data_IF_763583092092
#
_entry.id   IF_763583092092
#
_cell.length_a   1.000
_cell.length_b   1.000
_cell.length_c   1.000
_cell.angle_alpha   90.00
_cell.angle_beta   90.00
_cell.angle_gamma   90.00
#
_symmetry.space_group_name_H-M   'P 1'
#
loop_
_entity.id
_entity.type
_entity.pdbx_description
1 polymer ?
#
# COMPACT_ATOMS: atom_id res chain seq x y z
N UNK A 1 7.12 -41.97 -26.77
CA UNK A 1 7.18 -42.35 -24.67
C UNK A 1 6.47 -41.09 -24.42
N UNK A 2 4.77 -40.83 -24.10
CA UNK A 2 4.57 -39.34 -23.76
C UNK A 2 4.32 -39.85 -22.28
N UNK A 3 4.72 -38.79 -21.61
CA UNK A 3 4.46 -39.05 -20.03
C UNK A 3 2.99 -38.38 -19.96
N UNK A 4 2.20 -39.11 -19.08
CA UNK A 4 0.97 -38.78 -18.63
C UNK A 4 1.25 -38.59 -17.32
N UNK A 5 1.21 -36.85 -16.94
CA UNK A 5 1.16 -37.16 -15.59
C UNK A 5 -0.04 -36.47 -15.02
N UNK A 6 0.08 -37.36 -13.94
CA UNK A 6 -1.33 -37.40 -12.98
C UNK A 6 -1.88 -36.28 -12.56
N UNK A 7 -2.46 -35.33 -12.80
CA UNK A 7 -3.56 -34.29 -12.08
C UNK A 7 -3.50 -34.90 -10.41
N UNK A 8 -2.73 -34.95 -9.64
CA UNK A 8 -3.65 -34.96 -7.88
C UNK A 8 -4.12 -33.47 -8.29
N UNK A 9 -5.87 -33.84 -7.80
CA UNK A 9 -6.59 -32.92 -7.24
C UNK A 9 -6.18 -32.25 -5.69
N UNK A 10 -5.46 -31.34 -5.25
CA UNK A 10 -5.01 -31.24 -3.92
C UNK A 10 -6.65 -30.90 -3.15
N UNK A 11 -7.18 -31.66 -2.65
CA UNK A 11 -8.35 -31.39 -1.71
C UNK A 11 -7.81 -30.13 -1.00
N UNK A 12 -8.82 -29.19 -1.06
CA UNK A 12 -8.61 -27.42 -0.57
C UNK A 12 -9.16 -27.67 0.71
N UNK A 13 -8.39 -28.70 1.69
CA UNK A 13 -9.01 -28.47 3.05
C UNK A 13 -7.39 -27.54 3.72
N UNK A 14 -7.27 -26.63 3.84
CA UNK A 14 -6.31 -25.45 4.20
C UNK A 14 -7.27 -25.36 6.00
N UNK A 15 -6.41 -24.94 6.98
CA UNK A 15 -6.88 -24.63 8.44
C UNK A 15 -8.32 -23.25 7.84
N UNK A 16 -9.22 -23.32 8.49
CA UNK A 16 -10.26 -22.13 8.20
C UNK A 16 -9.63 -20.92 8.56
N UNK A 17 -9.64 -20.23 7.46
CA UNK A 17 -9.30 -18.64 7.52
C UNK A 17 -10.36 -18.18 8.18
N UNK A 18 -9.62 -17.64 9.31
CA UNK A 18 -10.19 -16.89 10.80
C UNK A 18 -10.10 -15.06 9.97
N UNK A 19 -10.96 -14.42 9.63
CA UNK A 19 -11.49 -13.28 8.77
C UNK A 19 -10.96 -12.22 10.53
N UNK A 20 -11.35 -12.73 11.47
CA UNK A 20 -10.72 -11.74 12.61
C UNK A 20 -9.84 -12.12 13.34
N UNK A 21 -8.89 -11.02 12.46
CA UNK A 21 -7.89 -11.27 13.93
C UNK A 21 -7.94 -10.43 15.39
N UNK A 22 -8.97 -9.56 15.44
CA UNK A 22 -9.69 -9.27 16.36
C UNK A 22 -10.99 -9.31 17.07
N UNK A 23 -10.48 -10.53 17.41
CA UNK A 23 -12.32 -10.97 17.48
C UNK A 23 -12.83 -10.86 19.35
N UNK A 24 -11.93 -10.19 19.90
CA UNK A 24 -12.01 -9.73 21.27
C UNK A 24 -11.07 -8.62 21.86
N UNK A 25 -10.05 -7.90 20.92
CA UNK A 25 -9.07 -6.93 21.71
C UNK A 25 -9.50 -6.17 20.55
N UNK A 26 -9.40 -4.55 21.72
CA UNK A 26 -9.45 -3.45 21.24
C UNK A 26 -7.53 -3.20 20.86
N UNK A 27 -7.23 -2.75 19.95
CA UNK A 27 -6.16 -2.64 19.19
C UNK A 27 -5.87 -1.30 19.16
N UNK A 28 -4.93 -0.55 18.95
CA UNK A 28 -4.50 0.92 18.84
C UNK A 28 -3.49 0.75 17.46
N UNK A 29 -4.69 1.42 16.69
CA UNK A 29 -3.74 0.92 14.68
C UNK A 29 -3.28 2.43 14.19
N UNK A 30 -2.39 2.57 13.95
CA UNK A 30 -1.85 3.77 13.08
C UNK A 30 -2.50 3.47 11.40
N UNK A 31 -3.41 4.13 10.45
CA UNK A 31 -3.96 3.75 9.14
C UNK A 31 -3.03 4.85 8.36
N UNK A 32 -2.36 4.11 7.12
CA UNK A 32 -2.34 5.55 6.79
C UNK A 32 -3.03 5.44 5.23
N UNK A 33 -3.29 6.93 5.52
CA UNK A 33 -4.19 7.37 5.10
C UNK A 33 -3.51 8.31 3.52
N UNK A 34 -4.02 8.14 2.02
CA UNK A 34 -3.60 8.64 1.36
C UNK A 34 -4.42 9.24 0.46
N UNK A 35 -5.69 9.91 0.63
CA UNK A 35 -6.43 10.56 0.22
C UNK A 35 -7.39 9.64 -0.87
N UNK A 36 -7.57 8.51 -0.53
CA UNK A 36 -8.08 7.60 -1.63
C UNK A 36 -9.27 7.15 -0.83
N UNK A 37 -10.14 6.73 -1.62
CA UNK A 37 -11.01 5.86 -0.98
C UNK A 37 -10.81 4.56 -0.47
N UNK A 38 -9.91 3.80 -0.90
CA UNK A 38 -9.45 2.41 -0.27
C UNK A 38 -8.95 2.84 1.20
N UNK A 39 -7.79 3.44 1.37
CA UNK A 39 -7.22 3.87 2.69
C UNK A 39 -8.69 4.69 3.88
N UNK A 40 -9.15 5.37 3.06
CA UNK A 40 -10.56 5.73 3.94
C UNK A 40 -11.87 4.71 4.09
N UNK A 41 -12.09 3.72 3.37
CA UNK A 41 -12.88 2.92 3.74
C UNK A 41 -12.12 1.36 4.88
N UNK A 42 -10.95 1.13 4.73
CA UNK A 42 -10.17 1.04 5.67
C UNK A 42 -10.17 1.60 7.27
N UNK A 43 -9.94 2.74 7.16
CA UNK A 43 -10.09 3.56 8.46
C UNK A 43 -11.60 3.00 9.47
N UNK A 44 -12.40 3.47 8.49
CA UNK A 44 -13.78 3.44 8.91
C UNK A 44 -14.15 2.08 8.76
N UNK A 45 -13.57 0.95 8.48
CA UNK A 45 -14.13 -0.65 8.81
C UNK A 45 -13.46 -0.88 10.43
N UNK A 46 -12.26 -0.31 10.62
CA UNK A 46 -11.88 -0.28 11.54
C UNK A 46 -12.35 0.56 12.89
N UNK A 47 -12.60 1.43 12.67
CA UNK A 47 -13.86 2.25 13.69
C UNK A 47 -15.12 2.01 13.96
N UNK A 48 -15.49 0.99 13.09
CA UNK A 48 -16.71 0.24 13.62
C UNK A 48 -16.45 -1.57 14.19
N UNK A 49 -15.33 -1.32 14.14
CA UNK A 49 -14.55 -2.84 14.45
C UNK A 49 -14.14 -2.52 15.92
N UNK A 50 -14.37 -1.66 16.60
CA UNK A 50 -14.04 -0.65 17.98
C UNK A 50 -12.64 -0.72 18.23
N UNK A 51 -11.69 -0.44 17.18
CA UNK A 51 -10.82 -0.20 17.59
C UNK A 51 -10.00 1.44 17.58
N UNK A 52 -9.03 1.80 18.73
CA UNK A 52 -8.06 2.89 18.89
C UNK A 52 -7.60 3.11 17.21
N UNK A 53 -8.39 4.16 16.43
CA UNK A 53 -7.79 4.09 15.52
C UNK A 53 -7.21 5.46 15.04
N UNK A 54 -6.04 5.81 14.95
CA UNK A 54 -5.07 7.39 13.99
C UNK A 54 -4.80 7.02 12.70
N UNK A 55 -5.17 8.17 12.31
CA UNK A 55 -4.77 8.18 10.36
C UNK A 55 -3.65 8.91 10.81
N UNK A 56 -2.56 8.70 9.40
CA UNK A 56 -1.65 9.43 9.59
C UNK A 56 -1.22 9.06 7.68
N UNK A 57 -1.35 10.22 7.68
CA UNK A 57 -0.40 10.72 6.04
C UNK A 57 1.01 10.86 5.77
N UNK A 58 1.33 9.93 5.01
CA UNK A 58 2.84 9.89 4.92
C UNK A 58 3.53 11.05 3.54
N UNK A 59 4.07 11.83 4.12
CA UNK A 59 4.43 12.92 2.85
C UNK A 59 5.76 12.31 2.79
N UNK A 60 5.78 11.94 1.20
CA UNK A 60 6.72 11.10 0.71
C UNK A 60 7.44 11.84 -0.18
N UNK A 61 6.94 12.98 -0.56
CA UNK A 61 7.68 13.74 -2.17
C UNK A 61 6.80 15.26 -1.97
N UNK A 62 7.95 15.98 -2.68
CA UNK A 62 7.15 17.48 -3.24
C UNK A 62 8.12 17.61 -4.14
N UNK A 63 7.52 17.74 -5.10
CA UNK A 63 7.84 18.29 -6.42
C UNK A 63 8.43 19.87 -6.53
N UNK A 64 9.98 19.24 -5.56
CA UNK A 64 10.25 20.74 -5.68
C UNK A 64 11.57 21.06 -6.46
N UNK A 65 12.09 20.21 -7.25
CA UNK A 65 12.78 20.22 -8.15
C UNK A 65 12.20 20.50 -9.69
N UNK A 66 10.97 20.67 -9.91
CA UNK A 66 10.21 21.57 -10.96
C UNK A 66 10.00 19.99 -12.17
N UNK A 67 9.96 18.92 -11.53
CA UNK A 67 9.96 18.04 -12.44
C UNK A 67 8.53 17.82 -13.26
N UNK A 68 8.48 17.62 -14.29
CA UNK A 68 6.88 18.04 -15.05
C UNK A 68 5.78 16.88 -14.80
N UNK A 69 4.73 17.81 -14.33
CA UNK A 69 3.64 16.59 -13.59
C UNK A 69 3.55 16.99 -12.32
N UNK A 70 2.06 16.30 -12.10
CA UNK A 70 1.33 17.04 -10.89
C UNK A 70 1.36 16.10 -9.53
N UNK A 71 2.03 16.64 -8.31
CA UNK A 71 2.41 16.17 -7.11
C UNK A 71 1.04 17.16 -6.46
N UNK A 72 0.16 16.34 -6.19
CA UNK A 72 -1.24 17.03 -5.20
C UNK A 72 -1.09 16.44 -3.80
N UNK A 73 0.23 16.25 -3.04
CA UNK A 73 0.14 15.93 -1.96
C UNK A 73 -0.56 16.39 -0.95
N UNK A 74 -0.77 17.85 -0.84
CA UNK A 74 -1.67 19.25 -0.48
C UNK A 74 -3.10 18.82 -0.29
N UNK A 75 -3.34 18.53 -1.92
CA UNK A 75 -5.08 18.17 -1.71
C UNK A 75 -5.46 16.80 -1.18
N UNK A 76 -4.26 15.58 -1.52
CA UNK A 76 -4.38 14.21 -0.66
C UNK A 76 -4.58 14.41 0.78
N UNK A 77 -3.52 15.43 1.44
CA UNK A 77 -3.68 16.10 2.81
C UNK A 77 -4.84 16.22 3.21
N UNK A 78 -5.63 17.32 2.52
CA UNK A 78 -7.05 17.85 2.43
C UNK A 78 -8.34 16.46 2.67
N UNK A 79 -7.87 15.64 1.27
CA UNK A 79 -8.93 14.96 1.63
C UNK A 79 -8.46 13.73 2.95
N UNK A 80 -7.53 13.18 3.26
CA UNK A 80 -7.21 12.66 4.14
C UNK A 80 -7.81 13.16 5.19
N UNK A 81 -7.46 14.25 5.81
CA UNK A 81 -8.24 15.27 6.90
C UNK A 81 -9.70 15.09 7.16
N UNK A 82 -10.64 15.28 6.07
CA UNK A 82 -12.03 15.10 5.80
C UNK A 82 -11.84 13.97 5.98
N UNK A 83 -11.53 13.01 5.67
CA UNK A 83 -12.11 10.99 5.92
C UNK A 83 -11.77 11.29 7.68
N UNK A 84 -10.66 11.86 8.23
CA UNK A 84 -10.39 11.92 9.22
C UNK A 84 -11.61 12.55 10.29
N UNK A 85 -12.16 13.79 9.97
CA UNK A 85 -12.81 14.23 10.46
C UNK A 85 -14.56 13.82 10.51
N UNK A 86 -14.65 13.15 9.12
CA UNK A 86 -15.93 12.41 9.34
C UNK A 86 -16.02 10.87 9.75
N UNK A 87 -14.92 10.32 10.11
CA UNK A 87 -14.37 8.89 10.73
C UNK A 87 -14.42 9.43 12.07
N UNK A 88 -14.53 10.32 12.61
CA UNK A 88 -14.12 10.78 14.63
C UNK A 88 -12.82 10.38 14.47
N UNK A 89 -11.54 10.45 14.07
CA UNK A 89 -10.16 9.81 14.26
C UNK A 89 -9.61 11.28 14.34
N UNK A 90 -7.90 10.69 15.20
CA UNK A 90 -7.20 11.94 15.06
C UNK A 90 -6.40 11.58 13.65
N UNK A 91 -5.94 12.65 13.02
CA UNK A 91 -5.06 13.06 11.88
C UNK A 91 -3.25 13.63 12.25
N UNK A 92 -2.71 12.91 11.45
CA UNK A 92 -0.95 13.57 11.59
C UNK A 92 -0.82 13.34 10.30
N UNK A 93 0.34 14.54 9.78
CA UNK A 93 1.18 14.23 8.45
C UNK A 93 2.49 13.44 9.47
N UNK A 94 3.07 13.12 8.31
CA UNK A 94 4.58 12.24 9.01
C UNK A 94 5.43 12.90 7.24
N UNK A 95 6.53 13.64 7.77
CA UNK A 95 7.48 13.76 6.72
C UNK A 95 8.23 13.07 6.57
N UNK A 96 8.77 12.33 5.44
CA UNK A 96 8.95 11.14 5.06
C UNK A 96 10.16 11.33 4.05
N UNK A 97 10.29 12.53 3.10
CA UNK A 97 10.49 13.27 2.29
C UNK A 97 11.95 12.42 2.27
N UNK A 98 12.85 12.53 2.76
CA UNK A 98 14.45 12.53 3.11
C UNK A 98 14.13 10.84 2.88
N UNK A 99 13.63 10.21 3.56
CA UNK A 99 13.56 8.90 3.59
C UNK A 99 13.36 8.08 2.35
N UNK A 100 12.46 8.71 2.11
CA UNK A 100 11.74 8.21 0.85
C UNK A 100 12.72 8.55 -0.89
N UNK A 101 13.51 9.58 -0.68
CA UNK A 101 14.51 9.93 -1.63
C UNK A 101 15.63 9.09 -1.33
N UNK A 102 16.01 8.96 -0.08
CA UNK A 102 17.11 7.72 0.57
C UNK A 102 16.78 6.07 -0.32
N UNK A 103 15.66 5.54 0.52
CA UNK A 103 15.29 4.33 0.12
C UNK A 103 14.63 4.04 -1.19
N UNK A 104 14.19 4.94 -1.93
CA UNK A 104 12.92 4.69 -2.71
C UNK A 104 13.86 5.52 -4.21
N UNK A 105 13.81 6.73 -4.06
CA UNK A 105 14.61 7.30 -5.44
C UNK A 105 16.06 7.36 -6.43
N UNK A 106 16.72 6.86 -4.87
CA UNK A 106 17.80 6.58 -5.13
C UNK A 106 18.41 5.55 -5.64
N UNK A 107 16.91 3.97 -5.16
CA UNK A 107 17.31 2.86 -5.92
C UNK A 107 16.66 2.68 -7.33
N UNK A 108 15.62 3.55 -7.50
CA UNK A 108 15.25 3.75 -8.96
C UNK A 108 16.23 4.10 -9.73
N UNK A 109 16.96 5.43 -8.82
CA UNK A 109 18.07 6.23 -10.39
C UNK A 109 18.71 5.44 -10.64
N UNK A 110 19.50 4.67 -9.48
CA UNK A 110 20.75 3.33 -10.08
C UNK A 110 20.54 2.09 -10.49
N UNK A 111 19.31 1.49 -10.35
CA UNK A 111 18.73 0.65 -10.76
C UNK A 111 18.59 0.77 -12.40
N UNK A 112 18.45 2.15 -13.31
CA UNK A 112 18.27 2.43 -14.38
C UNK A 112 19.64 2.83 -14.73
N UNK A 113 20.69 3.41 -13.97
CA UNK A 113 21.98 3.48 -14.17
C UNK A 113 22.52 2.34 -14.34
N UNK A 114 22.85 0.99 -14.01
CA UNK A 114 23.17 -0.41 -13.84
C UNK A 114 22.66 -0.77 -15.20
N UNK A 115 21.24 -0.41 -15.48
CA UNK A 115 20.71 -1.00 -16.65
C UNK A 115 19.96 -2.21 -16.38
N UNK A 116 19.00 -1.90 -15.07
CA UNK A 116 18.01 -2.97 -14.92
C UNK A 116 16.68 -1.92 -14.80
N UNK A 117 15.49 -2.46 -14.87
CA UNK A 117 14.62 -1.81 -14.19
C UNK A 117 13.57 -2.07 -13.00
N UNK A 118 14.15 -1.09 -12.16
CA UNK A 118 13.71 -1.82 -10.44
C UNK A 118 12.14 -1.51 -10.52
N UNK A 119 11.66 -1.96 -9.36
CA UNK A 119 9.94 -1.71 -9.10
C UNK A 119 10.41 -1.32 -7.63
N UNK A 120 9.70 -0.08 -8.19
CA UNK A 120 9.82 0.74 -6.79
C UNK A 120 8.46 0.75 -5.61
N UNK A 121 7.41 0.18 -6.33
CA UNK A 121 6.45 -0.02 -5.31
C UNK A 121 6.41 -0.65 -4.52
N UNK A 122 7.16 -2.19 -5.20
CA UNK A 122 7.12 -3.09 -4.33
C UNK A 122 8.45 -2.74 -2.82
N UNK A 123 9.71 -2.06 -3.43
CA UNK A 123 10.28 -1.39 -2.46
C UNK A 123 9.41 -0.67 -1.51
N UNK A 124 8.68 0.48 -2.01
CA UNK A 124 7.88 1.25 -1.28
C UNK A 124 6.91 0.65 -0.33
N UNK A 125 6.09 -0.25 -0.13
CA UNK A 125 5.96 -1.38 0.76
C UNK A 125 6.77 -1.74 1.64
N UNK A 126 7.46 -2.50 1.34
CA UNK A 126 8.55 -2.54 2.41
C UNK A 126 9.21 -1.75 3.46
N UNK A 127 10.35 -0.56 2.50
CA UNK A 127 10.84 -0.20 3.19
C UNK A 127 9.82 1.71 3.67
N UNK A 128 8.95 1.71 3.24
CA UNK A 128 8.04 2.93 3.66
C UNK A 128 6.99 2.76 4.47
N UNK A 129 5.93 1.98 3.86
CA UNK A 129 4.61 1.57 4.30
C UNK A 129 4.97 0.82 6.16
N UNK A 130 6.15 -0.40 5.24
CA UNK A 130 5.97 -1.45 6.77
C UNK A 130 7.43 -1.40 6.97
N UNK A 131 8.02 -0.40 6.69
CA UNK A 131 9.45 -0.09 7.36
C UNK A 131 8.71 1.18 8.30
N UNK A 132 9.96 2.59 7.39
CA UNK A 132 9.75 3.70 8.31
C UNK A 132 8.65 3.88 9.01
N UNK A 133 7.06 3.63 8.11
CA UNK A 133 6.45 4.07 8.74
C UNK A 133 5.26 3.44 9.58
N UNK A 134 6.09 2.03 9.74
CA UNK A 134 5.45 0.93 11.01
C UNK A 134 6.06 1.38 12.24
N UNK A 135 7.69 1.45 11.91
CA UNK A 135 8.61 1.92 12.98
C UNK A 135 8.44 2.86 13.57
N UNK A 136 8.16 3.89 12.77
CA UNK A 136 7.24 5.26 13.58
C UNK A 136 6.02 5.09 14.95
N UNK A 137 5.28 3.89 14.13
CA UNK A 137 3.87 3.72 14.49
C UNK A 137 4.16 2.65 16.23
N UNK A 138 5.63 2.16 15.98
CA UNK A 138 5.66 1.55 16.96
C UNK A 138 6.14 2.31 18.01
N UNK A 139 7.00 2.92 17.75
CA UNK A 139 7.35 4.30 18.81
C UNK A 139 6.39 4.80 19.53
N UNK A 140 5.53 5.32 18.77
CA UNK A 140 4.25 5.81 19.33
C UNK A 140 3.42 4.96 19.80
N UNK A 141 3.83 3.75 20.07
CA UNK A 141 3.15 2.73 21.14
C UNK A 141 1.74 2.23 20.54
N UNK A 142 1.43 2.52 18.96
CA UNK A 142 0.76 1.65 18.30
C UNK A 142 1.33 0.26 18.32
N UNK A 143 0.12 -0.66 17.97
CA UNK A 143 0.14 -2.31 18.08
C UNK A 143 0.40 -2.63 16.23
N UNK A 144 -0.34 -1.90 15.15
CA UNK A 144 -0.50 -2.18 14.30
C UNK A 144 -0.54 -1.45 13.23
N UNK A 145 0.26 -1.18 12.00
CA UNK A 145 -0.35 -0.37 10.93
C UNK A 145 -1.27 -1.00 9.91
N UNK A 146 -1.92 -0.04 9.32
CA UNK A 146 -3.60 -0.52 8.45
C UNK A 146 -3.43 0.18 7.01
N UNK A 147 -3.63 -0.50 5.97
CA UNK A 147 -3.32 0.44 4.68
C UNK A 147 -4.71 -0.09 3.88
N UNK A 148 -4.88 0.52 2.74
CA UNK A 148 -6.06 0.24 1.85
C UNK A 148 -5.44 -0.85 0.86
N UNK A 149 -4.71 -2.13 1.56
CA UNK A 149 -4.17 -3.11 0.23
C UNK A 149 -5.45 -4.13 -0.04
N UNK A 150 -5.82 -4.76 -0.79
CA UNK A 150 -6.76 -5.81 -1.15
C UNK A 150 -6.14 -7.23 -0.82
N UNK A 151 -5.37 -7.08 0.62
CA UNK A 151 -4.90 -8.51 0.43
C UNK A 151 -5.66 -8.98 2.15
N UNK A 152 -4.68 -10.02 2.31
CA UNK A 152 -5.23 -10.99 3.60
C UNK A 152 -3.70 -11.23 4.79
N UNK A 153 -4.03 -11.06 5.77
CA UNK A 153 -3.23 -11.64 6.58
C UNK A 153 -3.65 -13.00 7.06
N UNK A 154 -2.70 -14.22 7.30
CA UNK A 154 -2.89 -15.35 7.95
C UNK A 154 -2.01 -15.25 8.82
N UNK A 155 -2.37 -15.61 10.38
CA UNK A 155 -1.50 -16.32 11.40
C UNK A 155 -1.72 -17.74 11.52
N UNK A 156 0.07 -18.11 11.48
CA UNK A 156 0.05 -19.94 11.92
C UNK A 156 0.98 -19.67 13.30
N UNK A 157 1.16 -21.00 13.85
CA UNK A 157 2.63 -21.27 14.46
C UNK A 157 3.85 -20.67 14.18
N UNK A 158 4.02 -21.14 12.51
CA UNK A 158 5.25 -20.80 12.11
C UNK A 158 5.23 -19.32 11.58
N UNK A 159 4.40 -18.57 11.90
CA UNK A 159 4.62 -16.89 11.72
C UNK A 159 3.01 -16.25 11.25
N UNK A 160 3.26 -15.38 10.27
CA UNK A 160 1.97 -14.53 9.75
C UNK A 160 2.74 -14.70 8.24
N UNK A 161 1.56 -14.86 7.41
CA UNK A 161 1.54 -15.11 5.88
C UNK A 161 0.73 -13.90 5.31
N UNK A 162 0.97 -13.28 4.52
CA UNK A 162 0.25 -12.56 3.00
C UNK A 162 -0.25 -13.86 2.38
N UNK A 163 -1.95 -13.67 2.13
CA UNK A 163 -3.09 -14.24 1.41
C UNK A 163 -3.00 -13.18 -0.10
N UNK A 164 -3.57 -13.70 -0.80
CA UNK A 164 -4.21 -13.00 -2.08
C UNK A 164 -5.58 -12.70 -1.46
N UNK A 165 -6.07 -11.30 -1.57
CA UNK A 165 -7.28 -10.95 -1.36
C UNK A 165 -8.29 -11.32 -2.24
N UNK A 166 -9.80 -11.09 -1.64
CA UNK A 166 -10.96 -11.59 -2.18
C UNK A 166 -11.05 -10.95 -4.02
N UNK A 167 -10.57 -10.26 -4.19
CA UNK A 167 -11.01 -9.55 -5.55
C UNK A 167 -9.75 -9.77 -6.40
N UNK A 168 -10.13 -10.66 -7.27
CA UNK A 168 -9.16 -11.17 -8.59
C UNK A 168 -8.73 -10.17 -9.12
N UNK A 169 -9.29 -9.01 -9.19
CA UNK A 169 -9.14 -7.97 -10.23
C UNK A 169 -8.60 -6.94 -9.41
N UNK A 170 -7.69 -6.86 -8.34
CA UNK A 170 -7.87 -5.81 -6.99
C UNK A 170 -6.31 -6.96 -6.78
N UNK A 171 -5.68 -7.97 -6.87
CA UNK A 171 -4.83 -8.43 -6.24
C UNK A 171 -3.67 -7.57 -6.15
N UNK A 172 -2.65 -7.25 -4.85
CA UNK A 172 -1.98 -6.39 -4.49
C UNK A 172 -0.55 -7.44 -4.06
N UNK A 173 -1.01 -8.91 -4.09
CA UNK A 173 -0.08 -9.55 -2.87
C UNK A 173 1.76 -9.68 -3.70
N UNK A 174 1.72 -9.75 -5.29
CA UNK A 174 3.02 -9.46 -5.67
C UNK A 174 4.02 -7.81 -5.06
N UNK A 175 3.59 -6.69 -5.28
CA UNK A 175 3.55 -5.82 -3.83
C UNK A 175 4.18 -5.65 -2.89
N UNK A 176 3.48 -6.63 -2.25
CA UNK A 176 3.86 -7.13 -0.62
C UNK A 176 4.83 -8.26 -0.56
N UNK A 177 5.25 -8.84 -1.80
CA UNK A 177 6.21 -9.61 -1.84
C UNK A 177 7.66 -10.04 -1.01
N UNK A 178 8.19 -8.51 -0.57
CA UNK A 178 9.86 -8.39 -0.03
C UNK A 178 8.92 -8.16 1.42
N UNK A 179 8.03 -8.28 1.51
CA UNK A 179 7.66 -7.46 3.16
C UNK A 179 8.72 -9.12 3.52
N UNK A 180 9.01 -8.90 4.88
CA UNK A 180 9.52 -9.62 6.20
C UNK A 180 8.71 -10.10 6.82
N UNK A 181 8.74 -10.95 8.10
CA UNK A 181 7.82 -11.73 8.70
C UNK A 181 7.34 -10.53 9.85
N UNK A 182 8.22 -10.12 10.42
CA UNK A 182 8.47 -9.17 11.22
C UNK A 182 7.34 -7.81 11.43
N UNK A 183 7.46 -7.77 9.95
CA UNK A 183 6.59 -7.00 9.08
C UNK A 183 4.85 -7.43 8.78
N UNK A 184 5.16 -8.38 8.48
CA UNK A 184 4.09 -9.06 8.32
C UNK A 184 2.85 -9.37 9.37
N UNK A 185 3.57 -9.65 10.44
CA UNK A 185 3.29 -9.49 11.84
C UNK A 185 2.18 -8.26 11.85
N UNK A 186 2.86 -7.31 11.64
CA UNK A 186 2.15 -6.04 12.55
C UNK A 186 1.16 -5.62 11.40
N UNK A 187 1.06 -5.67 10.01
CA UNK A 187 0.45 -5.34 9.07
C UNK A 187 -1.29 -5.69 8.95
N UNK A 188 -2.20 -5.03 8.76
CA UNK A 188 -3.44 -5.16 8.58
C UNK A 188 -4.73 -4.58 7.63
N UNK A 189 -4.92 -5.47 6.94
CA UNK A 189 -5.39 -5.61 6.15
C UNK A 189 -7.00 -5.34 5.43
N UNK A 190 -7.85 -4.09 6.24
CA UNK A 190 -9.29 -4.27 6.04
C UNK A 190 -10.03 -4.80 4.80
N UNK A 191 -9.45 -4.39 3.82
CA UNK A 191 -9.97 -4.55 2.37
C UNK A 191 -10.01 -6.31 1.81
N UNK A 192 -9.10 -6.99 2.46
CA UNK A 192 -8.93 -7.91 1.76
C UNK A 192 -9.77 -9.10 1.39
N UNK A 193 -11.15 -9.10 2.06
CA UNK A 193 -12.32 -9.74 2.26
C UNK A 193 -13.01 -9.23 1.24
N UNK A 194 -13.00 -8.28 0.77
CA UNK A 194 -13.74 -6.79 0.00
C UNK A 194 -13.78 -6.97 -1.26
N UNK A 195 -15.15 -6.81 -2.45
CA UNK A 195 -14.77 -6.17 -3.75
C UNK A 195 -14.11 -4.92 -4.03
N UNK A 196 -13.59 -4.25 -4.95
CA UNK A 196 -13.47 -2.96 -5.46
C UNK A 196 -15.46 -2.53 -5.31
N UNK A 197 -16.36 -2.96 -6.18
CA UNK A 197 -17.50 -2.38 -5.94
C UNK A 197 -18.30 -2.08 -4.49
N UNK A 198 -17.87 -3.00 -3.55
CA UNK A 198 -18.56 -3.29 -2.45
C UNK A 198 -17.92 -2.45 -1.31
N UNK A 199 -15.93 -2.22 -1.55
CA UNK A 199 -15.87 -0.96 -1.17
C UNK A 199 -16.27 0.38 -1.26
N UNK A 200 -16.75 0.54 -2.70
CA UNK A 200 -17.29 1.67 -2.80
C UNK A 200 -18.76 2.14 -2.37
N UNK A 201 -19.02 1.17 -2.33
CA UNK A 201 -20.28 1.00 -1.62
C UNK A 201 -20.27 1.76 0.13
N UNK A 202 -19.64 0.93 0.74
CA UNK A 202 -19.18 1.18 2.04
C UNK A 202 -18.35 2.66 1.90
N UNK A 203 -17.91 3.26 1.18
CA UNK A 203 -17.65 4.50 1.27
C UNK A 203 -18.33 5.69 0.83
N UNK A 204 -19.75 5.48 0.09
CA UNK A 204 -21.34 6.27 0.00
C UNK A 204 -21.75 5.73 1.32
N UNK A 205 -21.84 4.77 2.13
CA UNK A 205 -22.40 4.19 3.46
C UNK A 205 -22.02 5.02 4.53
N UNK A 206 -20.76 4.90 4.82
CA UNK A 206 -20.02 5.73 5.32
C UNK A 206 -19.88 7.50 5.32
N UNK A 207 -20.65 7.81 3.93
CA UNK A 207 -20.46 9.48 3.47
C UNK A 207 -18.86 9.88 3.80
N UNK A 208 -17.86 9.36 3.20
CA UNK A 208 -16.62 9.46 2.88
C UNK A 208 -16.58 10.57 2.06
N UNK A 209 -15.86 11.59 2.03
CA UNK A 209 -15.61 12.49 0.73
C UNK A 209 -14.84 12.17 -0.24
N UNK A 210 -14.18 11.14 0.13
CA UNK A 210 -13.30 10.49 -1.44
C UNK A 210 -14.29 9.22 -2.02
N UNK A 211 -15.57 8.89 -1.74
CA UNK A 211 -16.07 7.81 -2.20
C UNK A 211 -16.44 7.80 -3.41
N UNK A 212 -16.44 8.72 -4.58
CA UNK A 212 -16.36 9.35 -5.92
C UNK A 212 -15.17 9.79 -6.33
N UNK A 213 -13.88 9.42 -5.51
CA UNK A 213 -12.20 9.74 -6.24
C UNK A 213 -12.07 8.94 -6.98
N UNK A 214 -11.30 8.94 -8.17
CA UNK A 214 -10.66 8.17 -8.53
C UNK A 214 -9.46 7.31 -8.36
N UNK A 215 -9.20 6.14 -8.46
CA UNK A 215 -7.90 5.31 -7.80
C UNK A 215 -7.08 6.21 -8.45
N UNK A 216 -5.81 6.59 -7.58
CA UNK A 216 -4.74 7.09 -7.77
C UNK A 216 -4.12 6.42 -9.29
N UNK A 217 -3.77 6.90 -9.96
CA UNK A 217 -2.96 6.22 -11.04
C UNK A 217 -0.81 7.20 -11.25
N UNK A 218 -0.21 6.15 -11.06
CA UNK A 218 1.24 6.47 -11.42
C UNK A 218 2.00 6.15 -10.42
N UNK A 219 3.04 6.61 -10.25
CA UNK A 219 4.40 6.07 -9.13
C UNK A 219 3.52 6.35 -7.73
N UNK A 220 4.10 5.74 -6.39
CA UNK A 220 3.49 5.89 -5.47
C UNK A 220 3.95 6.87 -4.82
N UNK A 221 2.91 7.66 -4.22
CA UNK A 221 3.23 8.95 -3.77
C UNK A 221 3.81 10.32 -4.56
N UNK A 222 4.79 9.88 -5.96
CA UNK A 222 4.89 10.56 -7.05
C UNK A 222 4.01 11.23 -7.59
N UNK A 223 2.82 10.80 -7.70
CA UNK A 223 1.54 11.52 -7.83
C UNK A 223 1.53 11.13 -9.74
N UNK A 224 1.28 12.28 -10.79
CA UNK A 224 0.83 12.16 -11.76
C UNK A 224 2.43 12.45 -12.85
N UNK A 225 3.51 12.04 -12.18
CA UNK A 225 4.59 12.25 -12.94
C UNK A 225 4.99 11.03 -13.72
N UNK A 226 5.23 11.16 -15.54
CA UNK A 226 5.49 10.48 -16.48
C UNK A 226 7.18 10.20 -15.90
N UNK A 227 7.01 8.65 -15.86
CA UNK A 227 8.40 7.49 -15.59
C UNK A 227 9.51 8.08 -16.43
N UNK A 228 9.08 8.96 -17.64
CA UNK A 228 9.95 9.19 -18.41
C UNK A 228 10.89 10.46 -18.45
N UNK A 229 9.99 11.68 -17.83
CA UNK A 229 10.12 12.69 -17.46
C UNK A 229 11.27 12.75 -16.00
N UNK A 230 10.34 11.63 -15.07
CA UNK A 230 11.02 11.52 -13.88
C UNK A 230 12.91 11.09 -13.83
N UNK A 231 13.23 9.82 -14.85
CA UNK A 231 14.27 9.46 -15.34
C UNK A 231 14.74 10.72 -15.70
N UNK A 232 14.65 11.60 -16.57
CA UNK A 232 15.29 12.46 -17.89
C UNK A 232 15.30 13.59 -16.91
N UNK A 233 15.57 13.60 -15.74
CA UNK A 233 15.97 14.87 -15.20
C UNK A 233 16.80 14.30 -13.85
N UNK A 234 17.28 13.21 -13.99
CA UNK A 234 18.42 12.39 -12.96
C UNK A 234 19.41 12.13 -14.23
N UNK A 235 18.78 11.33 -15.08
CA UNK A 235 19.83 10.49 -16.02
C UNK A 235 19.80 10.93 -17.66
N UNK A 236 21.17 11.09 -18.11
CA UNK A 236 20.70 11.13 -20.24
C UNK A 236 20.17 10.54 -20.59
N UNK A 237 19.49 10.54 -21.35
CA UNK A 237 18.66 9.83 -22.73
C UNK A 237 19.83 9.21 -22.97
N UNK A 238 20.14 7.90 -23.14
CA UNK A 238 20.90 6.89 -24.04
C UNK A 238 20.25 6.43 -25.44
N UNK A 239 20.29 6.83 -26.48
CA UNK A 239 19.58 6.49 -27.65
C UNK A 239 20.33 4.59 -27.83
N UNK A 240 19.34 3.57 -28.05
CA UNK A 240 19.80 2.61 -28.34
C UNK A 240 19.40 2.06 -29.20
N UNK A 241 20.14 0.83 -29.79
CA UNK A 241 19.38 0.43 -31.69
C UNK A 241 18.36 -1.04 -30.74
N UNK A 242 17.01 -0.96 -31.31
CA UNK A 242 16.53 -1.98 -30.93
C UNK A 242 17.22 -3.40 -32.26
N UNK A 243 17.33 -4.47 -31.54
CA UNK A 243 18.16 -5.35 -32.26
C UNK A 243 17.17 -6.64 -32.17
N UNK A 244 17.28 -7.74 -33.19
CA UNK A 244 16.57 -8.16 -33.44
C UNK A 244 17.31 -9.50 -32.78
N UNK A 245 17.39 -10.82 -32.65
CA UNK A 245 18.70 -11.98 -31.68
C UNK A 245 18.46 -13.00 -33.14
N UNK A 246 17.54 -13.20 -34.27
CA UNK A 246 18.06 -14.05 -35.35
C UNK A 246 19.19 -13.93 -35.89
#
# INVERSE_FOLDING_TARGET
MVYRGRRQSLSQSGPPYHPHIFSSIVARILVGLSGGVDSSVAAALLVEQGHDVVGAYMKNWVNDEGIPGECPWEQDIQDALAVAKTTGIEFRVIDLVDEYRARIVNYLIEGYRAGYTPNPDVLCNREMKFGVFLDYALEQGFDYVATGHYDRRMDTPQGAFILRGRDPNKDQSYFLSLMRPDQIARAVFPLGDLLKPEVRVLAEKYGLPTARKKDSQGICFIGQVKMSDFLRHYLPDKPGKIVDTE
#
